data_IF_550178899531
#
_entry.id   IF_550178899531
#
_cell.length_a   1.000
_cell.length_b   1.000
_cell.length_c   1.000
_cell.angle_alpha   90.00
_cell.angle_beta   90.00
_cell.angle_gamma   90.00
#
_symmetry.space_group_name_H-M   'P 1'
#
loop_
_entity.id
_entity.type
_entity.pdbx_description
1 polymer ?
#
# COMPACT_ATOMS: atom_id res chain seq x y z
N UNK A 1 -8.16 13.53 -16.21
CA UNK A 1 -8.01 13.54 -15.21
C UNK A 1 -6.78 13.27 -14.52
N UNK A 2 -5.81 14.01 -13.73
CA UNK A 2 -4.45 13.36 -13.09
C UNK A 2 -4.36 11.98 -12.31
N UNK A 3 -5.86 12.03 -11.82
CA UNK A 3 -5.64 10.84 -10.89
C UNK A 3 -6.14 9.60 -11.11
N UNK A 4 -6.17 9.74 -12.11
CA UNK A 4 -6.53 8.43 -13.22
C UNK A 4 -5.31 7.88 -14.41
N UNK A 5 -4.14 9.27 -14.71
CA UNK A 5 -3.44 8.63 -15.54
C UNK A 5 -2.38 7.86 -14.92
N UNK A 6 -1.59 7.21 -15.92
CA UNK A 6 -0.56 6.66 -15.35
C UNK A 6 0.54 7.37 -15.16
N UNK A 7 1.41 6.70 -14.16
CA UNK A 7 2.40 7.65 -13.71
C UNK A 7 3.66 7.10 -13.96
N UNK A 8 4.73 8.31 -14.84
CA UNK A 8 5.93 8.01 -15.59
C UNK A 8 6.86 7.25 -14.48
N UNK A 9 7.84 6.19 -14.56
CA UNK A 9 8.78 5.49 -13.22
C UNK A 9 9.29 6.69 -12.69
N UNK A 10 9.85 8.08 -13.05
CA UNK A 10 10.23 9.10 -12.51
C UNK A 10 9.50 9.73 -11.95
N UNK A 11 8.04 9.91 -11.82
CA UNK A 11 7.46 10.97 -11.08
C UNK A 11 6.94 9.45 -9.57
N UNK A 12 7.07 8.30 -10.34
CA UNK A 12 6.60 7.10 -9.09
C UNK A 12 8.03 7.24 -7.81
N UNK A 13 9.22 7.47 -8.63
CA UNK A 13 10.28 7.29 -7.81
C UNK A 13 10.74 8.65 -6.77
N UNK A 14 10.20 9.73 -7.27
CA UNK A 14 10.14 11.10 -7.02
C UNK A 14 9.11 11.18 -5.61
N UNK A 15 8.01 10.43 -5.80
CA UNK A 15 7.02 10.37 -5.11
C UNK A 15 7.14 9.43 -3.55
N UNK A 16 8.04 8.02 -4.01
CA UNK A 16 8.30 7.30 -2.85
C UNK A 16 9.54 7.69 -2.20
N UNK A 17 9.99 8.59 -2.28
CA UNK A 17 11.12 9.58 -1.89
C UNK A 17 10.71 9.98 -0.40
N UNK A 18 9.19 10.23 -0.41
CA UNK A 18 8.28 10.82 0.54
C UNK A 18 7.37 9.88 1.30
N UNK A 19 7.57 8.48 1.13
CA UNK A 19 6.92 7.01 0.92
C UNK A 19 7.59 6.02 1.59
N UNK A 20 8.94 5.92 2.81
CA UNK A 20 9.66 5.05 2.54
C UNK A 20 9.29 3.88 2.49
N UNK A 21 8.15 3.58 3.16
CA UNK A 21 7.88 2.59 3.71
C UNK A 21 7.35 1.19 2.77
N UNK A 22 7.27 2.36 1.38
CA UNK A 22 6.39 1.50 0.04
C UNK A 22 7.68 1.45 -0.98
N UNK A 23 7.24 0.41 -1.90
CA UNK A 23 8.27 0.41 -3.27
C UNK A 23 7.31 0.23 -4.37
N UNK A 24 7.89 0.55 -5.41
CA UNK A 24 7.35 0.09 -6.58
C UNK A 24 7.53 -1.49 -7.04
N UNK A 25 6.99 -1.63 -7.16
CA UNK A 25 6.63 -3.38 -7.68
C UNK A 25 5.69 -4.04 -7.79
N UNK A 26 5.84 -5.52 -8.17
CA UNK A 26 4.83 -6.71 -8.35
C UNK A 26 3.36 -5.82 -9.76
N UNK A 27 3.41 -4.74 -10.29
CA UNK A 27 2.82 -4.08 -10.93
C UNK A 27 2.03 -2.52 -10.27
N UNK A 28 2.70 -2.70 -8.84
CA UNK A 28 2.13 -1.24 -8.27
C UNK A 28 2.99 -1.01 -7.42
N UNK A 29 2.07 -0.52 -6.06
CA UNK A 29 2.87 0.32 -4.87
C UNK A 29 2.30 -0.73 -3.82
N UNK A 30 3.68 -1.23 -3.37
CA UNK A 30 3.73 -2.93 -2.40
C UNK A 30 4.36 -2.42 -0.89
N UNK A 31 4.28 -3.13 -0.15
CA UNK A 31 4.94 -2.76 1.57
C UNK A 31 4.28 -3.96 2.17
N UNK A 32 5.15 -4.49 3.45
CA UNK A 32 4.50 -5.49 4.21
C UNK A 32 4.86 -4.45 5.62
N UNK A 33 3.88 -4.41 6.35
CA UNK A 33 3.49 -4.01 7.98
C UNK A 33 3.76 -5.18 8.73
N UNK A 34 4.87 -5.22 9.77
CA UNK A 34 5.12 -6.20 10.68
C UNK A 34 4.47 -5.33 12.08
N UNK A 35 3.07 -6.22 12.58
CA UNK A 35 2.52 -5.61 13.63
C UNK A 35 2.85 -6.41 14.75
N UNK A 36 2.94 -6.06 16.01
CA UNK A 36 3.17 -6.01 16.88
C UNK A 36 2.51 -7.56 17.42
N UNK A 37 1.07 -8.22 16.83
CA UNK A 37 0.67 -9.24 16.87
C UNK A 37 0.09 -9.27 16.20
N UNK A 38 -1.07 -10.89 15.90
CA UNK A 38 -1.76 -10.98 14.93
C UNK A 38 -2.71 -9.92 15.03
N UNK A 39 -3.27 -9.99 16.17
CA UNK A 39 -4.65 -9.28 16.01
C UNK A 39 -4.21 -7.67 15.87
N UNK A 40 -3.18 -7.11 16.01
CA UNK A 40 -3.05 -5.99 15.44
C UNK A 40 -2.96 -6.25 14.31
N UNK A 41 -2.40 -6.87 13.24
CA UNK A 41 -2.55 -7.14 11.99
C UNK A 41 -4.16 -6.94 11.36
N UNK A 42 -4.94 -7.99 12.48
CA UNK A 42 -6.33 -7.68 11.72
C UNK A 42 -6.88 -6.93 12.02
N UNK A 43 -6.84 -6.04 13.19
CA UNK A 43 -6.97 -4.42 13.03
C UNK A 43 -6.54 -3.70 11.78
N UNK A 44 -5.87 -3.52 11.42
CA UNK A 44 -5.24 -2.56 10.16
C UNK A 44 -4.84 -2.90 9.27
N UNK A 45 -6.27 -4.81 9.50
CA UNK A 45 -6.23 -4.42 8.04
C UNK A 45 -7.84 -4.04 7.87
N UNK A 46 -8.79 -4.02 9.09
CA UNK A 46 -10.02 -3.50 9.04
C UNK A 46 -9.68 -1.56 8.67
N UNK A 47 -8.78 -1.32 9.44
CA UNK A 47 -8.86 0.04 9.10
C UNK A 47 -7.94 0.34 7.40
N UNK A 48 -7.65 -0.22 7.19
CA UNK A 48 -6.82 0.05 5.50
C UNK A 48 -8.23 -0.53 4.46
N UNK A 49 -9.17 -1.61 5.22
CA UNK A 49 -10.39 -1.43 4.31
C UNK A 49 -11.20 -0.73 4.44
N UNK A 50 -11.53 0.16 5.82
CA UNK A 50 -12.31 1.45 5.65
C UNK A 50 -11.31 2.42 4.87
N UNK A 51 -10.62 2.97 4.75
CA UNK A 51 -9.69 3.85 3.94
C UNK A 51 -10.31 3.36 2.38
N UNK A 52 -10.42 2.22 1.91
CA UNK A 52 -10.45 1.87 1.17
C UNK A 52 -11.78 1.66 0.42
N UNK A 53 -12.71 1.72 1.31
CA UNK A 53 -14.26 2.11 0.76
C UNK A 53 -14.22 3.90 0.78
N UNK A 54 -14.11 4.19 1.39
CA UNK A 54 -13.60 6.14 1.86
C UNK A 54 -13.46 6.85 0.73
N UNK A 55 -11.95 5.92 -0.13
CA UNK A 55 -11.38 6.60 -1.28
C UNK A 55 -11.79 5.60 -2.28
N UNK A 56 -12.88 4.82 -2.42
CA UNK A 56 -13.35 4.04 -3.49
C UNK A 56 -12.22 3.53 -4.02
N UNK A 57 -11.58 2.98 -3.95
CA UNK A 57 -9.44 3.02 -4.23
C UNK A 57 -9.26 1.15 -3.41
N UNK A 58 -8.81 0.09 -4.01
CA UNK A 58 -9.08 -1.14 -3.02
C UNK A 58 -7.55 -1.58 -3.06
N UNK A 59 -6.94 -2.05 -2.23
CA UNK A 59 -5.91 -2.84 -2.66
C UNK A 59 -6.00 -4.35 -2.11
N UNK A 60 -4.72 -4.98 -2.74
CA UNK A 60 -4.72 -6.12 -2.68
C UNK A 60 -3.94 -6.80 -1.52
N UNK A 61 -4.76 -7.58 -0.39
CA UNK A 61 -4.12 -7.38 1.17
C UNK A 61 -3.93 -8.95 1.02
N UNK A 62 -3.03 -9.40 2.26
CA UNK A 62 -2.80 -10.70 2.25
C UNK A 62 -2.41 -10.90 4.20
N UNK A 63 -2.88 -11.57 4.49
CA UNK A 63 -2.62 -11.90 5.94
C UNK A 63 -1.92 -13.30 6.17
N UNK A 64 -0.38 -12.84 6.54
CA UNK A 64 0.03 -14.01 7.31
C UNK A 64 0.60 -13.38 9.05
N UNK A 65 -0.02 -14.28 9.96
CA UNK A 65 0.03 -14.00 11.08
C UNK A 65 0.35 -12.41 12.16
N UNK A 66 1.43 -11.83 11.67
CA UNK A 66 1.56 -10.49 12.16
C UNK A 66 2.15 -9.76 11.24
N UNK A 67 2.05 -10.41 9.71
CA UNK A 67 2.12 -9.53 8.73
C UNK A 67 1.36 -9.22 7.92
N UNK A 68 1.21 -7.82 7.14
CA UNK A 68 -0.28 -7.12 6.56
C UNK A 68 0.80 -6.64 5.12
N UNK A 69 0.40 -7.88 4.11
CA UNK A 69 1.57 -7.63 2.85
C UNK A 69 -0.09 -6.64 1.85
N UNK A 70 0.23 -5.82 1.18
CA UNK A 70 -0.56 -4.45 0.68
C UNK A 70 -0.06 -4.29 -0.97
N UNK A 71 -0.62 -4.26 -1.48
CA UNK A 71 0.07 -3.80 -3.44
C UNK A 71 -1.64 -2.91 -3.59
N UNK A 72 -0.98 -1.25 -3.77
CA UNK A 72 -1.98 -0.33 -5.03
C UNK A 72 -1.70 -0.83 -6.15
N UNK A 73 -2.82 -0.88 -6.57
CA UNK A 73 -2.48 -0.89 -8.44
C UNK A 73 -4.47 0.19 -8.75
N UNK A 74 -3.39 0.55 -9.87
CA UNK A 74 -4.96 1.07 -10.46
C UNK A 74 -5.54 0.38 -11.57
N UNK A 75 -6.66 -0.32 -11.71
CA UNK A 75 -7.02 -1.45 -12.58
C UNK A 75 -7.62 -0.70 -13.87
N UNK A 76 -8.37 0.89 -13.55
CA UNK A 76 -8.37 1.26 -14.45
C UNK A 76 -6.84 2.05 -15.40
N UNK A 77 -6.29 2.33 -15.04
CA UNK A 77 -5.47 2.61 -15.45
C UNK A 77 -4.32 1.95 -15.53
N UNK A 78 -4.56 0.24 -16.41
CA UNK A 78 -4.13 -0.83 -17.21
C UNK A 78 -3.26 -1.82 -15.68
N UNK A 79 -3.56 -1.69 -15.09
CA UNK A 79 -2.88 -2.10 -13.61
C UNK A 79 -1.69 -1.26 -13.20
N UNK A 80 -1.54 0.17 -13.36
CA UNK A 80 -0.27 1.00 -13.01
C UNK A 80 -0.87 1.69 -12.06
N UNK A 81 0.45 2.30 -11.68
CA UNK A 81 0.69 3.26 -10.74
C UNK A 81 0.09 4.54 -10.50
N UNK A 82 -1.20 5.22 -9.87
CA UNK A 82 -1.64 6.68 -10.14
C UNK A 82 -1.31 7.27 -9.22
N UNK A 83 -1.72 8.56 -8.85
CA UNK A 83 -2.06 9.48 -7.99
C UNK A 83 -2.89 8.62 -6.93
N UNK A 84 -3.68 8.25 -7.49
CA UNK A 84 -4.64 7.66 -6.07
C UNK A 84 -4.10 6.76 -5.33
N UNK A 85 -3.09 5.83 -5.83
CA UNK A 85 -2.34 4.98 -5.52
C UNK A 85 -1.69 5.26 -4.34
N UNK A 86 -0.83 6.30 -4.72
CA UNK A 86 -0.25 7.74 -3.73
C UNK A 86 -0.50 8.08 -2.58
N UNK A 87 -1.82 8.65 -2.63
CA UNK A 87 -2.83 8.68 -1.35
C UNK A 87 -2.82 7.80 -0.85
N UNK A 88 -3.51 6.50 -1.51
CA UNK A 88 -3.61 5.70 -0.39
C UNK A 88 -3.00 5.00 0.28
N UNK A 89 -1.45 4.62 -0.52
CA UNK A 89 -0.30 4.28 -0.20
C UNK A 89 0.20 5.00 1.71
N UNK A 90 -0.10 6.83 1.39
CA UNK A 90 0.44 7.57 2.35
C UNK A 90 -0.81 7.28 3.56
N UNK A 91 -2.05 7.38 3.07
CA UNK A 91 -2.84 6.80 4.33
C UNK A 91 -2.84 5.77 4.99
N UNK A 92 -2.28 4.77 4.26
CA UNK A 92 -2.17 3.42 4.84
C UNK A 92 -1.06 3.25 5.76
N UNK A 93 -0.29 4.07 5.23
CA UNK A 93 1.31 4.46 6.04
C UNK A 93 0.60 5.31 7.34
N UNK A 94 0.08 6.36 7.66
CA UNK A 94 -0.58 6.72 8.70
C UNK A 94 -1.26 5.87 9.45
N UNK A 95 -1.84 5.11 9.52
CA UNK A 95 -3.20 4.31 9.79
C UNK A 95 -2.01 2.76 10.47
N UNK A 96 -1.20 2.60 9.53
CA UNK A 96 0.29 1.75 10.38
C UNK A 96 0.85 2.13 11.01
N UNK A 97 1.29 3.35 10.97
CA UNK A 97 2.44 4.12 12.43
C UNK A 97 1.00 4.10 13.43
N UNK A 98 0.10 4.42 13.89
CA UNK A 98 -0.28 4.80 14.14
C UNK A 98 -1.22 3.14 15.17
N UNK A 99 -0.41 2.13 14.78
CA UNK A 99 -0.77 0.77 15.29
C UNK A 99 0.58 -0.07 15.13
N UNK A 100 1.95 0.82 15.30
CA UNK A 100 2.89 0.53 16.25
C UNK A 100 3.49 -0.26 15.27
N UNK A 101 3.24 -0.51 13.58
CA UNK A 101 3.70 -0.82 12.71
C UNK A 101 5.28 -0.92 12.23
N UNK A 102 6.19 -1.58 12.03
CA UNK A 102 7.27 -1.52 11.18
C UNK A 102 7.13 -2.16 9.99
N UNK A 103 8.00 -1.03 8.70
CA UNK A 103 7.53 -1.28 7.44
C UNK A 103 8.77 -2.08 7.17
N UNK A 104 8.57 -3.41 6.43
CA UNK A 104 8.85 -3.97 5.73
C UNK A 104 9.34 -3.68 4.43
N UNK A 105 8.90 -3.36 3.30
CA UNK A 105 8.40 -3.39 1.89
C UNK A 105 9.56 -4.25 1.04
N UNK A 106 10.96 -4.47 1.34
CA UNK A 106 11.46 -5.42 0.76
C UNK A 106 11.32 -6.81 0.91
N UNK A 107 10.26 -7.19 1.82
CA UNK A 107 10.22 -8.84 2.47
C UNK A 107 8.67 -8.99 1.24
N UNK A 108 7.93 -7.58 0.64
CA UNK A 108 7.15 -8.05 -0.15
C UNK A 108 7.44 -8.75 -2.02
N UNK A 109 7.74 -10.40 -1.65
CA UNK A 109 8.17 -10.80 -2.78
C UNK A 109 7.18 -11.21 -4.25
N UNK A 110 7.58 -11.71 -5.25
CA UNK A 110 6.72 -12.12 -6.13
C UNK A 110 6.26 -13.58 -5.94
N UNK A 111 4.77 -13.72 -6.39
CA UNK A 111 4.11 -14.86 -5.61
C UNK A 111 3.64 -14.90 -4.51
N UNK A 112 3.72 -13.78 -3.75
CA UNK A 112 2.79 -13.72 -2.34
C UNK A 112 1.09 -13.65 -2.26
#
# INVERSE_FOLDING_TARGET
MAGKDALPPERIDEALAELPDWRAGNGGLVTVFKMPTAAAALELIAAVGRLAEEQNHHPDLDWRYNRVFIRYTSHDAGGQVTGRDLAAAAAASEAAAAAGAKAEPAKYVQGQ
#
